data_IF_382197395072
#
_entry.id   IF_382197395072
#
_cell.length_a   1.000
_cell.length_b   1.000
_cell.length_c   1.000
_cell.angle_alpha   90.00
_cell.angle_beta   90.00
_cell.angle_gamma   90.00
#
_symmetry.space_group_name_H-M   'P 1'
#
loop_
_entity.id
_entity.type
_entity.pdbx_description
1 polymer ?
#
# COMPACT_ATOMS: atom_id res chain seq x y z
N UNK A 1 -26.92 -6.57 12.94
CA UNK A 1 -25.26 -6.28 13.33
C UNK A 1 -24.68 -5.91 11.90
N UNK A 2 -24.21 -4.69 11.77
CA UNK A 2 -23.19 -4.21 10.99
C UNK A 2 -22.72 -4.35 9.67
N UNK A 3 -23.09 -3.76 8.93
CA UNK A 3 -22.56 -3.74 7.39
C UNK A 3 -21.95 -2.76 6.95
N UNK A 4 -21.58 -1.98 7.97
CA UNK A 4 -20.51 -0.82 7.90
C UNK A 4 -18.43 -1.87 7.91
N UNK A 5 -18.10 -2.76 8.16
CA UNK A 5 -17.28 -3.32 8.38
C UNK A 5 -16.79 -3.78 7.02
N UNK A 6 -17.75 -4.21 6.20
CA UNK A 6 -16.52 -4.86 4.83
C UNK A 6 -16.12 -3.76 4.47
N UNK A 7 -16.36 -2.24 4.31
CA UNK A 7 -15.90 -1.54 3.43
C UNK A 7 -14.39 -0.90 3.76
N UNK A 8 -14.25 -1.00 5.06
CA UNK A 8 -12.82 -0.77 5.81
C UNK A 8 -12.00 -1.67 5.44
N UNK A 9 -12.49 -3.04 5.24
CA UNK A 9 -11.88 -4.36 5.22
C UNK A 9 -10.93 -4.23 4.12
N UNK A 10 -11.61 -3.33 3.20
CA UNK A 10 -11.27 -3.15 1.55
C UNK A 10 -10.48 -2.14 1.38
N UNK A 11 -10.36 -0.97 2.02
CA UNK A 11 -9.65 0.13 1.87
C UNK A 11 -8.27 -0.41 2.96
N UNK A 12 -8.21 -0.82 4.16
CA UNK A 12 -7.40 -1.55 4.65
C UNK A 12 -6.49 -2.46 3.89
N UNK A 13 -7.03 -3.54 3.25
CA UNK A 13 -6.39 -4.63 2.46
C UNK A 13 -5.56 -3.79 1.06
N UNK A 14 -5.87 -2.43 0.50
CA UNK A 14 -5.20 -1.92 -0.49
C UNK A 14 -4.20 -1.28 -0.14
N UNK A 15 -4.91 -0.37 1.44
CA UNK A 15 -3.13 0.03 1.35
C UNK A 15 -2.41 -1.05 2.27
N UNK A 16 -2.49 -1.99 2.81
CA UNK A 16 -1.53 -3.50 3.12
C UNK A 16 -1.38 -4.01 1.87
N UNK A 17 -1.50 -4.12 0.58
CA UNK A 17 -0.87 -4.78 -0.53
C UNK A 17 -0.09 -3.71 -1.15
N UNK A 18 0.08 -2.22 -0.86
CA UNK A 18 0.50 -1.25 -1.57
C UNK A 18 1.76 -1.83 -0.79
N UNK A 19 1.64 -1.25 0.22
CA UNK A 19 2.82 -1.91 1.31
C UNK A 19 4.02 -3.19 1.16
N UNK A 20 3.05 -4.34 0.66
CA UNK A 20 3.62 -5.20 0.50
C UNK A 20 4.48 -5.16 -1.09
N UNK A 21 3.63 -4.39 -1.47
CA UNK A 21 4.69 -4.63 -3.19
C UNK A 21 5.84 -3.86 -2.88
N UNK A 22 5.80 -2.62 -2.59
CA UNK A 22 6.82 -1.56 -1.86
C UNK A 22 8.11 -2.51 -1.38
N UNK A 23 7.26 -3.62 -0.38
CA UNK A 23 8.43 -4.10 0.91
C UNK A 23 9.34 -5.02 -0.58
N UNK A 24 8.60 -5.95 -1.10
CA UNK A 24 8.84 -6.98 -1.96
C UNK A 24 9.55 -6.57 -3.01
N UNK A 25 9.28 -6.06 -3.51
CA UNK A 25 10.41 -5.10 -4.94
C UNK A 25 11.66 -4.14 -3.99
N UNK A 26 11.16 -3.16 -3.00
CA UNK A 26 12.39 -3.10 -1.85
C UNK A 26 13.15 -3.57 -1.78
N UNK A 27 13.07 -5.35 -1.22
CA UNK A 27 13.93 -6.28 -0.35
C UNK A 27 15.20 -6.37 -1.76
N UNK A 28 14.71 -6.38 -3.20
CA UNK A 28 15.53 -7.23 -3.99
C UNK A 28 16.45 -5.32 -4.43
N UNK A 29 16.13 -4.57 -4.20
CA UNK A 29 17.21 -3.30 -4.06
C UNK A 29 18.16 -3.00 -2.66
N UNK A 30 17.84 -3.11 -1.66
CA UNK A 30 18.33 -3.35 -0.75
C UNK A 30 19.98 -3.92 -0.49
N UNK A 31 20.46 -4.65 -1.33
CA UNK A 31 21.43 -5.34 -1.84
C UNK A 31 22.38 -4.47 -2.82
N UNK A 32 21.60 -3.58 -3.53
CA UNK A 32 22.62 -2.48 -4.14
C UNK A 32 22.71 -1.13 -3.69
N UNK A 33 21.13 -0.51 -2.92
CA UNK A 33 21.60 0.51 -2.33
C UNK A 33 19.86 1.10 -1.57
N UNK A 34 20.10 1.04 -0.45
CA UNK A 34 18.69 1.96 0.23
C UNK A 34 18.61 2.64 0.19
N UNK A 35 18.67 3.62 -0.47
CA UNK A 35 18.12 4.95 -1.43
C UNK A 35 16.72 4.55 -1.81
N UNK A 36 17.09 3.08 -2.88
CA UNK A 36 16.27 2.92 -3.70
C UNK A 36 15.15 1.76 -3.24
N UNK A 37 15.61 1.28 -2.28
CA UNK A 37 15.02 0.67 -1.04
C UNK A 37 13.69 1.45 -0.44
N UNK A 38 14.28 2.69 0.05
CA UNK A 38 13.34 3.46 0.41
C UNK A 38 12.12 4.29 -0.17
N UNK A 39 12.95 4.51 -1.94
CA UNK A 39 12.11 4.67 -2.96
C UNK A 39 10.79 4.30 -3.18
N UNK A 40 11.12 2.69 -3.41
CA UNK A 40 10.26 1.77 -3.15
C UNK A 40 9.67 1.73 -2.62
N UNK A 41 10.18 1.74 -1.11
CA UNK A 41 8.82 1.95 -0.02
C UNK A 41 7.57 3.14 -0.03
N UNK A 42 8.32 3.87 -0.59
CA UNK A 42 7.64 5.19 -0.52
C UNK A 42 6.27 5.46 -1.59
N UNK A 43 7.08 4.91 -2.71
CA UNK A 43 6.18 4.58 -3.84
C UNK A 43 5.02 3.67 -3.88
N UNK A 44 5.55 2.34 -3.23
CA UNK A 44 4.35 1.50 -3.08
C UNK A 44 3.31 1.61 -1.56
N UNK A 45 3.92 2.77 -0.99
CA UNK A 45 2.72 3.41 0.30
C UNK A 45 2.13 4.21 -0.41
N UNK A 46 2.50 4.70 -0.93
CA UNK A 46 2.03 6.56 -1.67
C UNK A 46 1.01 5.78 -2.68
N UNK A 47 1.02 4.70 -3.87
CA UNK A 47 0.33 3.70 -4.57
C UNK A 47 -0.69 2.96 -3.47
N UNK A 48 -0.48 2.34 -2.51
CA UNK A 48 -1.15 1.80 -1.78
C UNK A 48 -2.67 2.86 -0.82
N UNK A 49 -1.90 4.27 -0.59
CA UNK A 49 -2.58 5.20 -0.39
C UNK A 49 -3.66 6.01 -1.06
N UNK A 50 -2.95 6.25 -2.05
CA UNK A 50 -3.96 6.61 -3.46
C UNK A 50 -4.88 5.56 -3.99
N UNK A 51 -5.06 4.83 -3.71
CA UNK A 51 -5.69 3.64 -4.24
C UNK A 51 -7.33 3.54 -3.00
N UNK A 52 -6.75 3.21 -1.99
CA UNK A 52 -7.53 3.60 -0.52
C UNK A 52 -8.25 4.60 -0.30
N UNK A 53 -7.82 6.19 -1.21
CA UNK A 53 -8.64 7.30 -0.92
C UNK A 53 -9.52 7.07 -2.11
N UNK A 54 -9.18 6.68 -3.05
CA UNK A 54 -9.85 6.70 -4.39
C UNK A 54 -11.43 5.78 -4.07
N UNK A 55 -10.62 4.00 -3.05
CA UNK A 55 -11.76 3.25 -3.00
C UNK A 55 -12.58 4.05 -1.80
N UNK A 56 -11.88 4.72 -1.26
CA UNK A 56 -13.19 5.00 -0.22
C UNK A 56 -13.83 6.18 -0.48
N UNK A 57 -13.83 7.07 -1.62
CA UNK A 57 -14.46 8.01 -1.48
C UNK A 57 -15.33 7.58 -3.32
N UNK A 58 -15.39 6.37 -3.54
CA UNK A 58 -16.21 5.40 -4.76
C UNK A 58 -17.49 5.64 -3.96
N UNK A 59 -17.20 5.06 -2.17
CA UNK A 59 -18.57 4.43 -1.48
C UNK A 59 -19.52 6.21 -0.89
#
# INVERSE_FOLDING_TARGET
MNADKKNEDKSSWATGGGVLLGLGIGFFFLQTSVFAFIGCMLAGLGLGLILTAILSKSK
#
